data_IF_699685668645
#
_entry.id   IF_699685668645
#
_cell.length_a   1.000
_cell.length_b   1.000
_cell.length_c   1.000
_cell.angle_alpha   90.00
_cell.angle_beta   90.00
_cell.angle_gamma   90.00
#
_symmetry.space_group_name_H-M   'P 1'
#
loop_
_entity.id
_entity.type
_entity.pdbx_description
1 polymer ?
#
# COMPACT_ATOMS: atom_id res chain seq x y z
N UNK A 1 -1.00 -6.72 -12.85
CA UNK A 1 0.28 -5.88 -12.24
C UNK A 1 0.55 -4.56 -12.94
N UNK A 2 0.72 -3.14 -12.61
CA UNK A 2 0.73 -1.91 -13.50
C UNK A 2 2.13 -1.81 -13.93
N UNK A 3 2.89 -1.89 -14.53
CA UNK A 3 3.94 -1.72 -14.86
C UNK A 3 4.91 -0.69 -13.91
N UNK A 4 5.96 -0.21 -13.49
CA UNK A 4 6.89 0.66 -13.70
C UNK A 4 6.31 2.19 -14.92
N UNK A 5 6.75 2.71 -14.28
CA UNK A 5 6.62 4.18 -15.42
C UNK A 5 4.70 4.52 -16.00
N UNK A 6 3.98 3.45 -15.10
CA UNK A 6 2.55 4.52 -15.17
C UNK A 6 2.45 4.96 -14.90
N UNK A 7 1.68 6.17 -14.73
CA UNK A 7 0.50 6.97 -14.09
C UNK A 7 -0.40 6.28 -12.84
N UNK A 8 0.01 6.39 -12.19
CA UNK A 8 -0.47 5.46 -10.64
C UNK A 8 -2.46 6.27 -10.96
N UNK A 9 -3.18 5.25 -11.04
CA UNK A 9 -4.61 5.58 -11.22
C UNK A 9 -4.95 6.22 -9.76
N UNK A 10 -5.58 7.59 -9.71
CA UNK A 10 -6.01 8.35 -8.76
C UNK A 10 -7.06 7.46 -8.11
N UNK A 11 -7.09 7.82 -6.78
CA UNK A 11 -7.97 7.35 -5.92
C UNK A 11 -8.83 8.61 -4.89
N UNK A 12 -9.41 8.29 -4.18
CA UNK A 12 -10.61 8.71 -3.14
C UNK A 12 -10.94 7.79 -2.15
N UNK A 13 -10.26 7.38 -0.81
CA UNK A 13 -10.43 6.33 -0.52
C UNK A 13 -10.61 6.75 1.29
N UNK A 14 -11.91 6.26 2.41
CA UNK A 14 -11.71 6.54 3.75
C UNK A 14 -10.36 5.42 4.32
N UNK A 15 -9.61 6.50 5.51
CA UNK A 15 -9.30 5.25 5.89
C UNK A 15 -9.93 4.60 7.42
N UNK A 16 -9.16 4.20 8.10
CA UNK A 16 -9.32 4.05 9.42
C UNK A 16 -10.30 4.47 10.05
N UNK A 17 -10.16 5.78 10.19
CA UNK A 17 -10.83 6.83 10.79
C UNK A 17 -11.95 7.65 10.51
N UNK A 18 -12.17 7.09 8.76
CA UNK A 18 -13.02 7.68 7.70
C UNK A 18 -13.01 8.90 7.48
N UNK A 19 -11.71 9.25 7.55
CA UNK A 19 -11.62 10.01 6.67
C UNK A 19 -10.73 10.19 5.38
N UNK A 20 -11.56 10.70 4.36
CA UNK A 20 -11.13 10.51 2.61
C UNK A 20 -9.56 10.65 2.47
N UNK A 21 -8.68 10.38 1.78
CA UNK A 21 -7.55 10.16 1.61
C UNK A 21 -7.75 10.22 0.18
N UNK A 22 -6.77 11.36 -0.67
CA UNK A 22 -7.08 11.42 -2.04
C UNK A 22 -5.24 11.31 -2.69
N UNK A 23 -4.87 10.62 -3.38
CA UNK A 23 -3.63 10.31 -4.64
C UNK A 23 -3.18 11.62 -5.07
N UNK A 24 -4.07 12.36 -5.36
CA UNK A 24 -3.87 14.05 -5.64
C UNK A 24 -3.07 15.03 -4.59
N UNK A 25 -3.71 14.67 -3.54
CA UNK A 25 -3.39 15.72 -1.98
C UNK A 25 -1.71 15.24 -2.06
N UNK A 26 -1.38 13.99 -2.41
CA UNK A 26 0.17 13.42 -1.99
C UNK A 26 1.33 13.71 -2.88
N UNK A 27 0.80 14.75 -3.95
CA UNK A 27 2.16 15.20 -4.73
C UNK A 27 3.34 15.76 -3.79
N UNK A 28 4.74 15.69 -4.47
CA UNK A 28 5.18 16.40 -3.51
C UNK A 28 6.06 15.12 -2.39
N UNK A 29 5.63 14.21 -2.29
CA UNK A 29 5.78 13.04 -1.20
C UNK A 29 5.58 11.57 -2.25
N UNK A 30 6.66 10.70 -1.99
CA UNK A 30 6.68 9.79 -2.28
C UNK A 30 5.55 8.57 -1.67
N UNK A 31 4.95 7.54 -1.95
CA UNK A 31 4.10 7.36 -1.26
C UNK A 31 4.01 5.47 -1.79
N UNK A 32 4.21 4.65 -0.81
CA UNK A 32 4.36 3.35 -0.62
C UNK A 32 3.02 2.89 -0.83
N UNK A 33 1.87 2.33 -1.42
CA UNK A 33 0.70 1.47 -1.90
C UNK A 33 0.56 0.16 -1.70
N UNK A 34 0.42 -0.56 -0.29
CA UNK A 34 0.34 -1.88 -0.28
C UNK A 34 -0.87 -2.47 0.23
N UNK A 35 -1.16 -2.93 -1.17
CA UNK A 35 -2.40 -3.89 -1.28
C UNK A 35 -2.19 -5.21 -0.26
N UNK A 36 -3.00 -5.43 0.64
CA UNK A 36 -2.98 -6.87 1.17
C UNK A 36 -4.46 -7.84 0.82
N UNK A 37 -4.74 -8.79 1.38
CA UNK A 37 -5.25 -9.32 1.03
C UNK A 37 -6.53 -9.90 2.17
N UNK A 38 -6.55 -9.34 3.67
CA UNK A 38 -7.33 -9.32 4.25
C UNK A 38 -6.58 -8.80 5.56
N UNK A 39 -7.40 -7.99 6.36
CA UNK A 39 -6.81 -7.53 7.50
C UNK A 39 -6.83 -8.63 8.95
N UNK A 40 -5.72 -8.75 9.36
CA UNK A 40 -5.68 -9.54 10.91
C UNK A 40 -5.27 -10.63 10.29
N UNK A 41 -5.00 -11.42 9.24
CA UNK A 41 -4.36 -12.32 8.43
C UNK A 41 -3.26 -12.61 8.98
N UNK A 42 -2.79 -13.42 9.12
CA UNK A 42 -0.59 -13.68 9.31
C UNK A 42 -0.10 -13.18 8.95
N UNK A 43 -0.42 -13.57 7.51
CA UNK A 43 0.70 -12.62 6.54
C UNK A 43 0.93 -11.11 6.16
N UNK A 44 -0.80 -10.60 6.34
CA UNK A 44 -0.93 -9.34 6.57
C UNK A 44 -0.35 -8.33 8.14
N UNK A 45 -0.38 -9.54 8.91
CA UNK A 45 -0.06 -8.68 9.78
C UNK A 45 1.55 -8.42 9.97
N UNK A 46 2.24 -9.73 9.43
CA UNK A 46 3.89 -9.80 9.43
C UNK A 46 4.30 -8.50 8.19
N UNK A 47 3.48 -8.31 7.17
CA UNK A 47 3.99 -7.78 6.20
C UNK A 47 3.55 -6.34 6.84
N UNK A 48 2.81 -5.85 7.36
CA UNK A 48 2.31 -4.69 8.53
C UNK A 48 3.50 -4.10 9.72
N UNK A 49 3.63 -5.34 10.15
CA UNK A 49 4.55 -5.06 11.24
C UNK A 49 6.11 -4.48 10.49
N UNK A 50 6.12 -5.48 9.83
CA UNK A 50 7.49 -4.65 9.33
C UNK A 50 7.57 -3.31 8.76
N UNK A 51 6.84 -3.01 7.73
CA UNK A 51 6.43 -1.53 7.82
C UNK A 51 6.34 -0.59 8.71
N UNK A 52 5.68 -0.77 9.53
CA UNK A 52 5.04 -0.28 11.04
C UNK A 52 7.40 0.03 11.80
N UNK A 53 7.72 -1.02 11.61
CA UNK A 53 8.93 -1.10 12.09
C UNK A 53 10.38 -0.10 11.50
N UNK A 54 9.64 0.44 10.31
CA UNK A 54 10.38 0.94 9.56
C UNK A 54 9.77 2.51 9.61
N UNK A 55 8.61 2.33 10.01
CA UNK A 55 7.93 4.05 9.71
C UNK A 55 8.81 5.21 9.69
N UNK A 56 9.63 5.04 11.23
CA UNK A 56 10.69 6.20 10.68
C UNK A 56 11.45 6.37 9.54
N UNK A 57 12.14 5.41 9.09
CA UNK A 57 12.54 5.62 7.78
C UNK A 57 12.45 5.75 6.71
N UNK A 58 10.92 5.48 6.33
CA UNK A 58 10.13 5.93 5.31
C UNK A 58 9.88 7.19 5.12
N UNK A 59 9.65 8.11 6.34
CA UNK A 59 9.06 9.82 7.05
C UNK A 59 10.54 9.90 6.97
N UNK A 60 11.67 9.75 7.15
CA UNK A 60 13.25 10.56 6.73
C UNK A 60 13.25 11.03 5.28
N UNK A 61 12.47 9.61 4.52
CA UNK A 61 13.10 9.76 2.71
C UNK A 61 11.72 10.34 2.18
N UNK A 62 10.12 11.25 3.38
CA UNK A 62 9.37 11.47 2.90
C UNK A 62 8.48 11.33 1.88
N UNK A 63 8.79 9.77 2.48
CA UNK A 63 7.28 8.88 1.78
C UNK A 63 6.21 8.46 2.51
N UNK A 64 5.02 8.66 2.28
CA UNK A 64 3.98 8.40 2.61
C UNK A 64 3.60 6.94 2.56
N UNK A 65 3.22 5.69 3.84
CA UNK A 65 2.54 4.95 3.55
C UNK A 65 1.26 4.88 3.68
N UNK A 66 0.57 3.99 2.73
CA UNK A 66 -0.67 3.54 2.40
C UNK A 66 -0.94 2.26 2.62
N UNK A 67 -2.04 1.52 3.84
CA UNK A 67 -2.23 0.33 3.01
C UNK A 67 -3.57 0.77 1.78
N UNK A 68 -3.70 -0.68 2.03
CA UNK A 68 -5.37 -0.81 1.06
C UNK A 68 -5.84 -2.12 0.98
N UNK A 69 -6.67 -2.39 1.53
CA UNK A 69 -7.82 -3.70 1.18
C UNK A 69 -9.10 -3.25 0.72
N UNK A 70 -9.59 -4.85 0.71
CA UNK A 70 -11.62 -4.47 0.48
C UNK A 70 -12.19 -4.56 1.66
N UNK A 71 -11.53 -4.85 3.28
CA UNK A 71 -11.71 -4.92 4.38
C UNK A 71 -12.51 -3.61 4.41
N UNK A 72 -13.57 -3.57 5.75
CA UNK A 72 -14.87 -2.16 5.88
C UNK A 72 -13.78 -1.13 6.52
N UNK A 73 -13.86 -0.47 6.63
CA UNK A 73 -12.98 0.67 7.81
C UNK A 73 -13.35 0.34 9.25
N UNK A 74 -13.97 -0.52 9.47
CA UNK A 74 -14.56 -0.79 11.04
C UNK A 74 -13.12 -2.13 11.20
N UNK A 75 -13.08 -3.00 9.92
CA UNK A 75 -12.21 -4.11 10.21
C UNK A 75 -11.03 -3.80 10.08
N UNK A 76 -10.24 -2.39 9.25
CA UNK A 76 -9.23 -2.16 9.32
C UNK A 76 -8.82 -1.25 10.40
N UNK A 77 -9.69 -0.54 11.18
CA UNK A 77 -9.48 0.45 12.54
C UNK A 77 -8.92 -0.52 13.50
N UNK A 78 -9.87 -2.16 13.42
CA UNK A 78 -9.70 -2.77 14.50
C UNK A 78 -7.99 -3.85 14.00
N UNK A 79 -7.82 -3.83 12.91
CA UNK A 79 -6.00 -4.16 12.40
C UNK A 79 -5.00 -3.32 13.30
N UNK A 80 -5.03 -1.54 12.67
CA UNK A 80 -4.71 -0.57 13.13
C UNK A 80 -4.28 -1.09 14.67
N UNK A 81 -5.27 -0.79 15.41
CA UNK A 81 -4.93 -0.55 16.80
C UNK A 81 -4.44 -1.87 17.60
N UNK A 82 -4.78 -2.63 16.91
CA UNK A 82 -4.37 -4.21 17.74
C UNK A 82 -2.78 -4.52 17.42
N UNK A 83 -2.14 -3.70 16.20
CA UNK A 83 -0.71 -3.75 15.36
C UNK A 83 -0.06 -2.28 15.90
N UNK A 84 -0.51 -1.10 16.20
CA UNK A 84 -0.05 -0.19 16.38
C UNK A 84 0.64 0.55 15.58
N UNK A 85 -0.17 0.00 13.80
CA UNK A 85 -0.19 1.05 12.74
C UNK A 85 -0.18 2.91 13.10
N UNK A 86 0.73 3.40 12.68
CA UNK A 86 0.59 4.43 12.87
C UNK A 86 0.32 5.08 11.08
N UNK A 87 0.07 4.71 10.40
CA UNK A 87 -0.22 4.97 8.86
C UNK A 87 -1.73 4.72 8.20
N UNK A 88 -2.26 5.13 7.32
CA UNK A 88 -3.37 4.28 6.96
C UNK A 88 -3.72 3.49 6.25
N UNK A 89 -5.05 3.05 7.06
CA UNK A 89 -5.48 1.51 6.05
C UNK A 89 -6.67 2.27 5.18
N UNK A 90 -6.81 2.24 3.97
CA UNK A 90 -7.14 2.20 3.38
C UNK A 90 -8.68 1.53 2.78
N UNK A 91 -9.96 1.66 2.71
CA UNK A 91 -11.21 0.51 2.56
C UNK A 91 -11.76 0.73 1.18
N UNK A 92 -11.60 -0.12 0.34
CA UNK A 92 -12.21 -0.21 -1.36
C UNK A 92 -13.29 -1.27 -0.83
N UNK A 93 -13.78 -1.37 -0.16
CA UNK A 93 -15.32 -1.89 -0.27
C UNK A 93 -15.44 -2.44 -1.75
N UNK A 94 -16.31 -0.98 -2.57
CA UNK A 94 -16.66 -2.11 -3.94
C UNK A 94 -15.21 -2.28 -4.80
N UNK A 95 -14.30 -2.48 -4.42
CA UNK A 95 -13.07 -3.33 -5.36
C UNK A 95 -12.93 -2.12 -6.69
N UNK A 96 -13.50 -0.87 -7.07
CA UNK A 96 -13.20 -0.07 -8.11
C UNK A 96 -11.81 0.58 -8.76
N UNK A 97 -11.35 0.69 -7.43
CA UNK A 97 -9.57 1.18 -6.91
C UNK A 97 -8.62 -0.20 -7.08
N UNK A 98 -8.58 -1.20 -6.83
CA UNK A 98 -8.16 -2.19 -6.67
C UNK A 98 -8.40 -3.30 -8.29
N UNK A 99 -9.46 -2.82 -8.28
CA UNK A 99 -9.76 -2.65 -10.43
C UNK A 99 -8.59 -2.05 -11.43
N UNK A 100 -8.33 -0.77 -10.83
CA UNK A 100 -7.26 0.02 -11.50
C UNK A 100 -6.08 -0.60 -11.31
N UNK A 101 -5.67 -1.06 -9.86
CA UNK A 101 -4.44 -1.16 -9.72
C UNK A 101 -4.01 -2.93 -9.96
N UNK A 102 -4.98 -3.28 -10.77
CA UNK A 102 -5.40 -4.68 -10.98
C UNK A 102 -4.81 -5.66 -9.99
N UNK A 103 -5.17 -5.70 -9.08
CA UNK A 103 -5.19 -5.98 -8.23
C UNK A 103 -6.20 -7.43 -7.45
N UNK A 104 -7.36 -7.76 -8.38
CA UNK A 104 -8.13 -8.68 -8.36
C UNK A 104 -7.71 -9.18 -8.53
N UNK A 105 -8.23 -10.79 -8.32
CA UNK A 105 -8.26 -11.86 -8.43
C UNK A 105 -9.15 -12.45 -9.32
N UNK A 106 -8.68 -13.79 -10.20
CA UNK A 106 -9.45 -14.61 -10.87
C UNK A 106 -10.96 -14.69 -10.49
N UNK A 107 -11.81 -15.00 -11.05
CA UNK A 107 -13.35 -15.13 -10.23
C UNK A 107 -12.77 -16.44 -9.31
N UNK A 108 -12.69 -17.56 -10.22
CA UNK A 108 -11.98 -19.08 -10.11
C UNK A 108 -11.17 -19.21 -8.90
N UNK A 109 -10.28 -18.22 -8.99
CA UNK A 109 -9.55 -18.49 -7.74
C UNK A 109 -9.62 -18.57 -6.29
N UNK A 110 -9.75 -19.40 -5.04
CA UNK A 110 -10.33 -19.60 -4.10
C UNK A 110 -10.13 -18.35 -3.70
N UNK A 111 -9.41 -17.60 -3.52
CA UNK A 111 -9.33 -16.08 -2.85
C UNK A 111 -9.92 -15.00 -3.44
N UNK A 112 -11.01 -15.23 -4.14
CA UNK A 112 -11.61 -14.24 -4.98
C UNK A 112 -11.76 -12.83 -4.44
N UNK A 113 -12.34 -13.02 -3.32
CA UNK A 113 -12.77 -11.93 -2.34
C UNK A 113 -11.86 -11.32 -1.96
N UNK A 114 -9.75 -11.64 -1.92
CA UNK A 114 -9.51 -10.76 -1.55
C UNK A 114 -8.46 -10.12 -2.39
N UNK A 115 -7.78 -9.24 -2.26
CA UNK A 115 -6.91 -8.15 -3.17
C UNK A 115 -5.20 -9.35 -3.26
N UNK A 116 -5.04 -9.04 -4.30
CA UNK A 116 -3.69 -9.38 -4.84
C UNK A 116 -2.16 -8.96 -3.73
N UNK A 117 -1.42 -9.61 -3.22
CA UNK A 117 -0.63 -9.00 -2.26
C UNK A 117 0.58 -7.73 -3.22
N UNK A 118 0.27 -7.14 -3.60
CA UNK A 118 0.84 -6.37 -4.27
C UNK A 118 1.69 -4.49 -3.89
N UNK A 119 2.27 -4.51 -4.33
CA UNK A 119 3.14 -2.92 -3.53
C UNK A 119 3.53 -2.31 -4.70
N UNK A 120 2.76 -0.68 -4.64
CA UNK A 120 3.33 0.04 -5.66
C UNK A 120 4.27 1.13 -4.93
N UNK A 121 5.16 1.27 -5.42
CA UNK A 121 5.79 2.38 -4.76
C UNK A 121 6.08 3.90 -5.96
N UNK A 122 5.18 4.77 -5.49
CA UNK A 122 4.80 5.93 -6.25
C UNK A 122 5.48 7.17 -5.78
N UNK A 123 6.37 7.47 -7.44
CA UNK A 123 6.77 8.85 -7.06
C UNK A 123 6.07 10.43 -6.87
N UNK A 124 7.31 11.91 -6.41
CA UNK A 124 6.53 12.84 -6.48
C UNK A 124 5.83 13.33 -7.12
N UNK A 125 5.44 12.98 -8.37
CA UNK A 125 4.93 13.18 -9.47
C UNK A 125 3.85 12.50 -10.21
N UNK A 126 3.54 11.27 -9.14
CA UNK A 126 2.35 10.26 -9.13
C UNK A 126 2.97 9.09 -10.58
N UNK A 127 3.72 8.56 -10.71
CA UNK A 127 4.39 7.82 -11.31
C UNK A 127 4.83 6.79 -10.85
N UNK A 128 4.02 5.08 -11.02
CA UNK A 128 4.70 4.05 -10.36
C UNK A 128 5.87 4.12 -10.92
N UNK A 129 7.04 3.68 -9.86
CA UNK A 129 8.66 3.73 -10.15
C UNK A 129 9.06 2.19 -9.89
N UNK A 130 8.14 1.58 -9.21
CA UNK A 130 8.59 0.12 -8.99
C UNK A 130 7.13 -0.55 -8.30
N UNK A 131 6.99 -1.91 -8.98
CA UNK A 131 5.88 -2.58 -8.52
C UNK A 131 5.85 -3.89 -8.08
N UNK A 132 5.39 -4.51 -6.80
CA UNK A 132 6.36 -5.92 -6.14
C UNK A 132 5.01 -6.58 -6.10
N UNK A 133 5.03 -8.30 -6.64
CA UNK A 133 4.41 -9.13 -6.07
C UNK A 133 5.02 -9.38 -4.65
N UNK A 134 4.61 -9.49 -3.75
CA UNK A 134 5.40 -9.35 -2.14
C UNK A 134 5.26 -11.07 -2.10
N UNK A 135 6.02 -11.96 -2.00
CA UNK A 135 6.29 -13.14 -1.33
C UNK A 135 7.21 -13.07 -0.36
N UNK A 136 7.92 -12.37 0.42
CA UNK A 136 8.74 -12.28 1.43
C UNK A 136 7.89 -11.11 2.54
N UNK A 137 6.95 -11.42 3.23
CA UNK A 137 6.09 -10.18 3.91
C UNK A 137 7.32 -9.81 4.99
N UNK A 138 7.89 -10.85 5.72
CA UNK A 138 9.07 -10.38 6.67
C UNK A 138 10.55 -8.87 6.15
N UNK A 139 10.79 -9.15 4.68
CA UNK A 139 11.82 -8.18 4.36
C UNK A 139 11.18 -7.30 3.33
N UNK A 140 9.91 -7.26 3.20
CA UNK A 140 9.51 -6.31 2.03
C UNK A 140 10.02 -4.65 2.55
N UNK A 141 9.85 -4.40 3.22
CA UNK A 141 10.23 -2.87 3.43
C UNK A 141 11.87 -2.63 3.85
N UNK A 142 12.43 -3.84 4.14
CA UNK A 142 13.15 -3.26 3.97
C UNK A 142 13.99 -3.27 2.31
N UNK A 143 13.41 -4.13 1.42
CA UNK A 143 13.44 -3.99 -0.14
C UNK A 143 12.90 -2.65 -0.51
N UNK A 144 11.94 -2.32 -0.40
CA UNK A 144 11.26 -0.55 -0.32
C UNK A 144 12.34 0.47 -0.40
N UNK A 145 12.61 0.12 1.35
CA UNK A 145 13.90 1.10 1.37
C UNK A 145 14.83 1.24 0.62
N UNK A 146 15.58 -0.17 0.33
CA UNK A 146 16.99 0.05 -0.90
C UNK A 146 16.31 0.89 -1.93
N UNK A 147 15.45 0.20 -2.84
CA UNK A 147 14.88 1.27 -3.86
C UNK A 147 14.62 2.10 -3.81
N UNK A 148 14.05 3.34 -2.98
CA UNK A 148 13.43 4.07 -2.55
C UNK A 148 14.92 5.46 -2.17
N UNK A 149 15.79 4.76 -1.74
CA UNK A 149 16.66 5.03 -1.29
C UNK A 149 17.66 5.30 -2.84
N UNK A 150 17.58 4.56 -3.67
CA UNK A 150 18.17 4.42 -5.18
C UNK A 150 17.58 5.18 -6.11
N UNK A 151 16.83 5.30 -6.25
CA UNK A 151 15.21 6.53 -6.95
C UNK A 151 15.48 7.71 -6.28
N UNK A 152 15.51 8.56 -5.09
CA UNK A 152 15.97 9.36 -4.53
C UNK A 152 17.62 10.04 -5.46
N UNK A 153 18.57 8.92 -5.36
CA UNK A 153 19.42 9.48 -5.81
C UNK A 153 19.58 9.88 -7.28
N UNK A 154 18.82 9.02 -7.56
CA UNK A 154 19.00 9.38 -9.66
C UNK A 154 18.00 10.11 -10.15
N UNK A 155 17.17 10.78 -9.01
CA UNK A 155 16.15 11.42 -9.55
C UNK A 155 16.59 13.21 -9.56
N UNK A 156 18.11 13.61 -8.61
CA UNK A 156 18.63 14.80 -8.80
C UNK A 156 19.20 15.51 -9.76
#
# INVERSE_FOLDING_TARGET
>A
MLPPGTPAPDFALPDQHGTTVRLADLRGHWVLLWWYPKAQTPGCTVEGQSIRDHAGEFAEMNCVVLGASFDTVQGNLEFAELQGFGFALLSDVDRSVGAAYEVLRDTDDRYSGFAERYSYLIDPEGVIRRSYSVSDVGTHADEVLRDLSELSLTDH
#
